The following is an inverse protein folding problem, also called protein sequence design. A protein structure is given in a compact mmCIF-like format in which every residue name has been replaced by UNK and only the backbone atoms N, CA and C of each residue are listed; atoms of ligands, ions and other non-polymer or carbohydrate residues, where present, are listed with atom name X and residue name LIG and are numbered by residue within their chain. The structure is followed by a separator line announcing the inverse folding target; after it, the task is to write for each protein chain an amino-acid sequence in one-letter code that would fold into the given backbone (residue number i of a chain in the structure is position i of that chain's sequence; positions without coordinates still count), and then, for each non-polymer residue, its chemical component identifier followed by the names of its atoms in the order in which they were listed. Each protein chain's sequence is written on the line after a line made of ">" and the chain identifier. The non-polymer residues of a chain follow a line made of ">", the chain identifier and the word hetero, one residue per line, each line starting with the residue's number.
data_IF_738122162635
#
_entry.id   IF_738122162635
#
_cell.length_a   1.000
_cell.length_b   1.000
_cell.length_c   1.000
_cell.angle_alpha   90.00
_cell.angle_beta   90.00
_cell.angle_gamma   90.00
#
_symmetry.space_group_name_H-M   'P 1'
#
loop_
_entity.id
_entity.type
_entity.pdbx_description
1 polymer ?
#
# COMPACT_ATOMS: atom_id res chain seq x y z
N UNK A 1 -32.92 16.77 -7.88
CA UNK A 1 -32.14 15.36 -8.21
C UNK A 1 -31.30 15.56 -6.88
N UNK A 2 -31.52 14.67 -5.56
CA UNK A 2 -30.99 14.45 -4.43
C UNK A 2 -29.96 13.36 -4.79
N UNK A 3 -28.68 13.92 -4.72
CA UNK A 3 -27.54 13.02 -4.81
C UNK A 3 -27.63 12.43 -3.66
N UNK A 4 -27.89 11.40 -2.98
CA UNK A 4 -28.11 10.03 -1.79
C UNK A 4 -26.36 9.99 -1.85
N UNK A 5 -25.40 10.97 -0.66
CA UNK A 5 -24.25 10.33 -0.23
C UNK A 5 -24.64 9.61 0.59
N UNK A 6 -24.28 8.32 0.40
CA UNK A 6 -23.65 7.33 0.95
C UNK A 6 -22.46 7.49 2.17
N UNK A 7 -22.86 8.48 3.33
CA UNK A 7 -22.00 8.67 4.40
C UNK A 7 -22.16 7.92 5.17
N UNK A 8 -21.75 6.24 4.94
CA UNK A 8 -22.08 5.62 6.20
C UNK A 8 -20.68 5.79 7.02
N UNK A 9 -20.86 5.70 8.08
CA UNK A 9 -19.34 5.29 8.96
C UNK A 9 -18.37 3.87 8.38
N UNK A 10 -17.44 4.64 8.39
CA UNK A 10 -16.32 3.51 7.80
C UNK A 10 -16.18 2.50 8.98
N UNK A 11 -16.73 1.23 8.52
CA UNK A 11 -16.51 0.09 9.41
C UNK A 11 -15.09 -1.13 9.55
N UNK A 12 -15.65 -0.80 7.66
CA UNK A 12 -13.90 -1.80 6.98
C UNK A 12 -13.05 -1.31 6.30
N UNK A 13 -12.20 -1.66 5.99
CA UNK A 13 -11.08 -0.76 4.60
C UNK A 13 -11.15 -2.29 4.14
N UNK A 14 -11.24 -2.18 2.56
CA UNK A 14 -10.63 -3.10 1.34
C UNK A 14 -9.13 -2.69 1.40
N UNK A 15 -8.48 -3.66 1.89
CA UNK A 15 -6.84 -3.18 1.57
C UNK A 15 -6.46 -3.94 0.01
N UNK A 16 -5.86 -2.79 -0.71
CA UNK A 16 -5.53 -3.15 -2.39
C UNK A 16 -3.75 -3.06 -2.24
N UNK A 17 -3.24 -3.72 -2.98
CA UNK A 17 -1.87 -3.26 -4.00
C UNK A 17 -2.26 -2.61 -4.85
N UNK A 18 -1.60 -1.61 -4.94
CA UNK A 18 -1.68 -0.82 -6.39
C UNK A 18 -0.49 -0.10 -7.16
N UNK A 19 -0.30 -0.62 -7.99
CA UNK A 19 0.01 -0.32 -8.95
C UNK A 19 -0.04 1.20 -10.12
N UNK A 20 1.00 1.83 -10.05
CA UNK A 20 1.52 2.91 -10.76
C UNK A 20 2.65 2.23 -11.93
N UNK A 21 2.18 3.21 -12.97
CA UNK A 21 3.56 2.94 -14.12
C UNK A 21 4.89 3.60 -13.70
N UNK A 22 6.07 3.16 -13.67
CA UNK A 22 7.31 4.08 -13.59
C UNK A 22 7.91 4.23 -15.09
N UNK A 23 8.58 5.37 -15.14
CA UNK A 23 9.22 5.36 -16.07
C UNK A 23 10.52 5.06 -16.55
N UNK A 24 11.10 4.30 -15.75
CA UNK A 24 12.46 3.57 -16.04
C UNK A 24 11.89 2.43 -14.50
N UNK A 25 12.17 1.19 -14.93
CA UNK A 25 11.97 0.29 -14.05
C UNK A 25 10.64 -0.75 -13.73
N UNK A 26 10.30 -1.51 -12.49
CA UNK A 26 9.66 -2.26 -12.37
C UNK A 26 8.12 -1.40 -12.06
N UNK A 27 6.62 -1.55 -12.03
CA UNK A 27 6.16 -0.80 -11.67
C UNK A 27 6.09 -0.31 -10.12
N UNK A 28 5.74 0.83 -9.80
CA UNK A 28 5.97 1.34 -8.45
C UNK A 28 4.42 1.21 -7.58
N UNK A 29 4.84 0.38 -6.34
CA UNK A 29 3.70 -0.59 -5.74
C UNK A 29 3.48 0.20 -4.33
N UNK A 30 1.82 0.37 -4.08
CA UNK A 30 1.90 1.01 -2.85
C UNK A 30 0.55 0.04 -1.87
N UNK A 31 -0.09 0.57 -1.13
CA UNK A 31 -0.78 0.00 0.00
C UNK A 31 -2.19 0.98 -0.17
N UNK A 32 -3.46 0.51 -0.44
CA UNK A 32 -4.64 1.23 -0.48
C UNK A 32 -5.49 0.52 0.31
N UNK A 33 -5.82 1.53 1.39
CA UNK A 33 -7.22 1.47 2.26
C UNK A 33 -8.03 1.66 1.69
N UNK A 34 -9.07 1.51 1.53
CA UNK A 34 -10.67 1.80 0.92
C UNK A 34 -11.43 1.71 1.32
N UNK A 35 -12.49 2.84 2.49
CA UNK A 35 -13.59 2.46 3.00
C UNK A 35 -14.43 1.71 1.99
N UNK A 36 -14.46 0.68 2.76
CA UNK A 36 -15.51 -0.35 1.88
C UNK A 36 -17.03 -0.50 1.40
N UNK A 37 -17.47 0.84 2.23
CA UNK A 37 -18.89 1.81 1.57
C UNK A 37 -18.89 2.32 0.27
N UNK A 38 -17.38 3.16 -0.01
CA UNK A 38 -17.15 3.60 -1.52
C UNK A 38 -17.35 2.86 -2.68
N UNK A 39 -18.35 3.21 -3.81
CA UNK A 39 -18.62 2.26 -4.77
C UNK A 39 -17.32 2.54 -5.60
N UNK A 40 -16.70 3.39 -5.89
CA UNK A 40 -15.87 3.68 -7.01
C UNK A 40 -14.39 2.53 -6.44
N UNK A 41 -14.30 2.58 -5.24
CA UNK A 41 -13.03 1.87 -4.60
C UNK A 41 -11.81 2.43 -4.90
N UNK A 42 -11.76 3.58 -5.45
CA UNK A 42 -11.06 4.10 -6.28
C UNK A 42 -9.99 5.44 -5.67
N UNK A 43 -10.48 5.94 -4.54
CA UNK A 43 -9.63 6.54 -3.38
C UNK A 43 -9.48 6.32 -2.07
N UNK A 44 -8.45 6.55 -1.37
CA UNK A 44 -8.55 5.94 0.02
C UNK A 44 -7.42 6.03 0.92
N UNK A 45 -6.86 5.86 1.84
CA UNK A 45 -5.58 6.09 2.55
C UNK A 45 -4.39 5.34 1.29
N UNK A 46 -3.47 5.83 1.41
CA UNK A 46 -2.27 5.14 0.48
C UNK A 46 -1.13 5.48 1.14
N UNK A 47 -0.42 4.37 1.06
CA UNK A 47 0.93 4.19 2.04
C UNK A 47 1.96 3.68 0.72
N UNK A 48 3.49 3.92 0.79
CA UNK A 48 3.88 3.45 0.07
C UNK A 48 5.44 4.27 0.69
N UNK A 49 6.64 3.58 0.00
CA UNK A 49 8.20 4.51 -0.26
C UNK A 49 8.11 4.86 -1.19
N UNK A 50 8.84 5.77 -1.61
CA UNK A 50 9.26 6.64 -2.72
C UNK A 50 10.94 6.88 -2.76
N UNK A 51 11.31 7.19 -4.10
CA UNK A 51 12.72 7.09 -4.09
C UNK A 51 13.42 6.07 -5.31
N UNK A 52 14.60 5.88 -5.45
CA UNK A 52 15.68 4.87 -5.90
C UNK A 52 16.40 4.25 -4.83
N UNK A 53 15.91 2.99 -5.03
CA UNK A 53 16.58 2.14 -4.07
C UNK A 53 18.34 1.87 -3.64
N UNK A 54 19.03 2.68 -4.05
CA UNK A 54 20.30 2.82 -4.05
C UNK A 54 20.95 4.04 -3.92
N UNK A 55 19.86 5.46 -3.53
CA UNK A 55 20.10 6.33 -3.21
C UNK A 55 19.19 6.80 -1.82
N UNK A 56 18.35 5.62 -1.38
CA UNK A 56 17.06 5.83 -0.17
C UNK A 56 15.79 6.23 -0.88
N UNK A 57 15.18 5.22 0.08
CA UNK A 57 13.60 5.46 -0.61
C UNK A 57 13.48 6.01 0.78
N UNK A 58 12.10 6.68 0.73
CA UNK A 58 11.25 7.32 1.96
C UNK A 58 9.86 6.98 2.26
N UNK A 59 9.31 6.64 3.18
CA UNK A 59 7.93 6.30 3.50
C UNK A 59 6.85 7.31 3.67
N UNK A 60 6.28 7.67 2.64
CA UNK A 60 4.86 8.68 2.41
C UNK A 60 3.27 7.54 2.81
N UNK A 61 2.48 8.78 3.57
CA UNK A 61 1.19 8.22 3.78
C UNK A 61 0.37 9.54 3.27
N UNK A 62 -0.15 8.89 2.73
CA UNK A 62 -1.37 9.74 2.09
C UNK A 62 -2.87 9.48 2.69
N UNK A 63 -3.22 10.58 3.52
CA UNK A 63 -4.35 9.94 4.35
C UNK A 63 -5.85 10.16 3.29
N UNK A 64 -5.66 10.39 2.21
CA UNK A 64 -6.70 10.70 1.07
C UNK A 64 -6.19 10.84 -0.65
N UNK A 65 -6.29 9.82 -0.55
CA UNK A 65 -5.72 9.89 -2.11
C UNK A 65 -6.44 9.18 -3.29
N UNK A 66 -7.06 9.86 -4.28
CA UNK A 66 -7.58 9.14 -5.06
C UNK A 66 -6.59 8.71 -6.52
N UNK A 67 -6.53 7.58 -6.35
CA UNK A 67 -5.55 6.69 -7.24
C UNK A 67 -6.19 6.68 -8.46
N UNK A 68 -7.87 6.55 -8.71
CA UNK A 68 -8.36 6.21 -10.19
C UNK A 68 -8.01 7.43 -10.68
N UNK A 69 -7.85 8.66 -9.99
CA UNK A 69 -7.72 9.70 -11.24
C UNK A 69 -6.11 10.00 -11.26
N UNK A 70 -5.04 9.30 -11.14
CA UNK A 70 -3.89 9.36 -11.19
C UNK A 70 -3.72 9.12 -12.86
N UNK A 71 -2.84 9.54 -13.82
CA UNK A 71 -2.29 9.18 -14.92
C UNK A 71 -1.74 7.83 -14.72
N UNK A 72 -0.33 7.95 -14.08
CA UNK A 72 0.04 6.98 -13.66
C UNK A 72 -0.48 5.70 -12.94
N UNK A 73 -1.78 4.98 -12.48
CA UNK A 73 -2.39 4.49 -12.27
C UNK A 73 -2.56 3.16 -13.03
N UNK A 74 -2.16 2.11 -12.86
CA UNK A 74 -2.33 1.14 -13.97
C UNK A 74 -3.55 0.22 -13.48
N UNK A 75 -3.07 -0.17 -11.90
CA UNK A 75 -3.82 -1.51 -11.70
C UNK A 75 -4.39 -1.48 -9.91
N UNK A 76 -5.16 -2.12 -9.64
CA UNK A 76 -5.24 -2.55 -8.24
C UNK A 76 -5.44 -4.11 -8.04
N UNK A 77 -4.75 -4.62 -6.93
CA UNK A 77 -5.01 -5.91 -6.93
C UNK A 77 -5.73 -6.04 -5.22
N UNK A 78 -7.01 -6.80 -5.09
CA UNK A 78 -7.44 -6.67 -3.84
C UNK A 78 -6.66 -7.65 -2.66
N UNK A 79 -6.77 -7.44 -1.58
CA UNK A 79 -5.95 -8.60 -0.55
C UNK A 79 -6.56 -9.08 0.47
N UNK A 80 -7.40 -8.03 1.45
CA UNK A 80 -8.41 -8.71 1.96
C UNK A 80 -9.56 -7.39 2.62
N UNK A 81 -10.22 -7.59 3.80
CA UNK A 81 -11.01 -6.29 4.66
C UNK A 81 -10.07 -6.48 5.67
N UNK A 82 -9.88 -5.02 6.45
CA UNK A 82 -9.35 -4.58 7.26
C UNK A 82 -9.82 -3.72 8.57
N UNK A 83 -10.83 -4.40 9.67
CA UNK A 83 -11.68 -3.92 10.64
C UNK A 83 -11.19 -2.54 10.86
N UNK A 84 -11.66 -1.57 10.77
CA UNK A 84 -11.53 0.00 11.10
C UNK A 84 -10.66 0.18 12.65
N UNK A 85 -10.80 -0.49 13.63
CA UNK A 85 -10.60 -0.58 14.52
C UNK A 85 -8.37 -1.06 14.88
N UNK A 86 -8.30 -1.98 13.44
CA UNK A 86 -7.45 -2.19 12.98
C UNK A 86 -6.01 -0.73 12.67
N UNK A 87 -6.87 -0.08 12.18
CA UNK A 87 -6.09 1.21 11.32
C UNK A 87 -4.96 1.51 11.95
N UNK A 88 -4.63 1.71 13.48
CA UNK A 88 -3.47 2.11 13.81
C UNK A 88 -2.40 0.95 14.30
N UNK A 89 -2.97 -0.01 14.17
CA UNK A 89 -1.78 -1.01 14.08
C UNK A 89 -1.30 -1.27 12.52
N UNK A 90 -1.62 -0.97 11.50
CA UNK A 90 -1.49 -0.74 10.12
C UNK A 90 0.00 0.17 10.00
N UNK A 91 -1.24 1.39 10.64
CA UNK A 91 -0.43 2.33 10.22
C UNK A 91 0.93 2.35 10.92
N UNK A 92 1.16 2.04 12.23
CA UNK A 92 2.22 2.10 12.95
C UNK A 92 3.13 0.89 12.54
N UNK A 93 2.54 -0.80 11.96
CA UNK A 93 3.58 -1.25 10.89
C UNK A 93 3.85 -0.75 9.42
N UNK A 94 3.30 -0.35 9.12
CA UNK A 94 3.33 0.63 7.40
C UNK A 94 4.68 1.64 8.13
N UNK A 95 4.81 2.35 9.02
CA UNK A 95 5.63 3.47 9.90
C UNK A 95 7.12 3.11 9.94
N UNK A 96 6.73 1.93 10.66
CA UNK A 96 7.97 1.59 11.24
C UNK A 96 9.03 0.51 10.62
N UNK A 97 8.42 0.35 9.38
CA UNK A 97 9.24 -1.07 8.39
C UNK A 97 10.01 0.05 7.57
N UNK A 98 11.04 -0.53 7.56
CA UNK A 98 12.05 0.34 7.20
C UNK A 98 11.75 0.85 5.88
N UNK A 99 12.23 1.76 4.74
CA UNK A 99 12.12 1.50 3.72
C UNK A 99 13.34 1.34 2.85
N UNK A 100 13.36 0.62 1.58
CA UNK A 100 14.52 0.41 0.77
C UNK A 100 15.71 1.00 0.77
N UNK A 101 16.41 0.34 1.11
CA UNK A 101 18.08 0.96 0.95
C UNK A 101 19.19 -0.17 0.56
N UNK A 102 19.54 0.02 -0.95
CA UNK A 102 20.86 -1.48 -1.28
C UNK A 102 21.51 -0.52 -1.81
N UNK A 103 23.18 0.21 -1.78
CA UNK A 103 23.50 0.82 -2.66
C UNK A 103 23.89 -0.08 -4.24
N UNK A 104 24.02 -1.62 -4.07
CA UNK A 104 24.04 -2.24 -5.07
C UNK A 104 23.39 -2.03 -6.36
N UNK A 105 22.09 -1.59 -5.99
CA UNK A 105 20.83 -1.04 -7.15
C UNK A 105 21.48 0.02 -8.07
N UNK A 106 22.30 0.29 -7.66
CA UNK A 106 23.20 1.37 -8.85
C UNK A 106 24.12 0.67 -9.57
N UNK A 107 24.64 -0.29 -9.13
CA UNK A 107 26.25 -1.04 -9.56
C UNK A 107 25.87 -2.00 -10.59
N UNK A 108 25.23 -3.29 -9.68
CA UNK A 108 25.26 -4.43 -9.83
C UNK A 108 23.77 -4.50 -10.54
N UNK A 109 23.94 -5.11 -12.13
CA UNK A 109 22.72 -5.66 -12.95
C UNK A 109 22.03 -6.71 -12.66
N UNK A 110 22.31 -7.76 -11.74
CA UNK A 110 21.57 -8.48 -11.03
C UNK A 110 22.03 -9.39 -10.04
N UNK A 111 22.03 -8.12 -8.84
CA UNK A 111 22.29 -8.64 -7.43
C UNK A 111 21.72 -9.70 -6.85
N UNK A 112 22.57 -10.90 -6.03
CA UNK A 112 22.16 -11.87 -5.48
C UNK A 112 22.59 -11.89 -4.27
N UNK A 113 21.56 -11.81 -3.17
CA UNK A 113 20.33 -12.23 -3.24
C UNK A 113 20.00 -10.95 -3.80
N UNK A 114 18.64 -10.91 -4.55
CA UNK A 114 17.61 -9.49 -4.77
C UNK A 114 17.82 -8.49 -3.99
N UNK A 115 18.11 -6.92 -4.91
CA UNK A 115 17.75 -6.17 -3.74
C UNK A 115 16.49 -5.70 -3.08
N UNK A 116 15.86 -5.71 -1.96
CA UNK A 116 14.24 -4.72 -1.77
C UNK A 116 14.25 -3.81 -2.23
N UNK A 117 12.77 -4.03 -2.35
CA UNK A 117 12.38 -2.64 -3.43
C UNK A 117 10.33 -2.86 -2.70
N UNK A 118 10.26 -1.61 -3.50
CA UNK A 118 9.07 -1.65 -2.94
C UNK A 118 7.81 -2.47 -3.30
N UNK A 119 7.95 -3.57 -3.65
CA UNK A 119 6.90 -4.44 -3.95
C UNK A 119 7.59 -5.23 -2.31
N UNK A 120 8.82 -5.25 -2.17
CA UNK A 120 9.44 -6.21 -0.90
C UNK A 120 8.49 -5.20 0.33
N UNK A 121 8.94 -3.80 0.46
CA UNK A 121 8.50 -3.67 1.47
C UNK A 121 6.71 -4.05 1.44
N UNK A 122 5.78 -3.81 0.62
CA UNK A 122 4.53 -4.10 0.38
C UNK A 122 3.96 -5.08 1.17
N UNK A 123 4.93 -6.27 0.44
CA UNK A 123 4.61 -7.78 1.15
C UNK A 123 4.71 -7.96 2.65
N UNK A 124 6.05 -7.20 2.98
CA UNK A 124 6.42 -7.21 4.09
C UNK A 124 5.49 -6.37 5.37
N UNK A 125 5.03 -5.33 5.15
CA UNK A 125 4.00 -4.69 5.33
C UNK A 125 2.40 -5.50 5.92
N UNK A 126 2.33 -5.98 4.20
CA UNK A 126 0.42 -6.83 4.14
C UNK A 126 1.04 -8.63 5.16
N UNK A 127 2.24 -9.53 5.13
CA UNK A 127 2.17 -10.00 5.83
C UNK A 127 2.18 -9.80 7.72
N UNK A 128 2.66 -8.62 7.94
CA UNK A 128 2.91 -9.15 9.47
C UNK A 128 1.36 -8.00 9.93
N UNK A 129 0.27 -7.74 8.83
CA UNK A 129 -0.90 -7.33 9.13
C UNK A 129 -1.76 -8.33 9.19
N UNK A 130 -1.67 -9.20 8.25
CA UNK A 130 -2.64 -10.57 8.08
C UNK A 130 -1.96 -11.73 9.60
N UNK A 131 -0.96 -11.90 9.69
CA UNK A 131 -0.24 -12.19 10.83
C UNK A 131 -1.01 -11.83 12.55
N UNK A 132 -0.99 -10.37 12.71
CA UNK A 132 -1.83 -10.07 13.36
C UNK A 132 -3.44 -10.20 13.81
N UNK A 133 -3.98 -9.80 12.33
CA UNK A 133 -5.62 -10.62 12.21
C UNK A 133 -5.60 -11.64 12.68
N UNK A 134 -5.05 -13.11 12.08
CA UNK A 134 -4.82 -14.55 12.53
C UNK A 134 -4.64 -14.15 13.77
N UNK A 135 -4.00 -14.14 14.80
CA UNK A 135 -3.52 -14.39 15.86
C UNK A 135 -4.56 -13.85 16.66
N UNK A 136 -5.86 -12.68 16.26
CA UNK A 136 -6.96 -12.01 16.74
C UNK A 136 -8.07 -12.91 16.04
N UNK A 137 -7.85 -14.15 15.79
CA UNK A 137 -9.21 -14.78 15.34
C UNK A 137 -10.15 -14.13 14.11
N UNK A 138 -9.62 -13.03 13.65
CA UNK A 138 -9.92 -12.45 11.95
C UNK A 138 -9.30 -12.95 10.91
N UNK A 139 -9.73 -14.11 10.47
CA UNK A 139 -9.63 -14.64 9.27
C UNK A 139 -9.80 -13.90 8.19
N UNK A 140 -9.64 -13.53 7.28
CA UNK A 140 -9.61 -12.55 5.89
C UNK A 140 -9.35 -14.06 4.67
#
# INVERSE_FOLDING_TARGET
>A
MTSNSTTGETVWYNVYIIYFTSSSGPPHEGIALVPAQLPDQAGGRFYHVKGTVGMGMDYECRPGYNFGRSRSFKDKKYQFQLPKSYLPNFEHIASTRPPPYDPRALTESNPNPPVRDCASWVAEVLEEIRALLKANGLTT
#
